data_IF_739750955715
#
_entry.id   IF_739750955715
#
_cell.length_a   1.000
_cell.length_b   1.000
_cell.length_c   1.000
_cell.angle_alpha   90.00
_cell.angle_beta   90.00
_cell.angle_gamma   90.00
#
_symmetry.space_group_name_H-M   'P 1'
#
loop_
_entity.id
_entity.type
_entity.pdbx_description
1 polymer ?
#
# COMPACT_ATOMS: atom_id res chain seq x y z
N UNK A 1 15.01 -34.58 -59.18
CA UNK A 1 14.02 -34.59 -57.51
C UNK A 1 12.73 -34.81 -57.77
N UNK A 2 12.21 -35.80 -56.64
CA UNK A 2 10.55 -36.62 -56.72
C UNK A 2 10.14 -34.99 -56.72
N UNK A 3 8.31 -35.16 -56.91
CA UNK A 3 7.08 -35.30 -56.11
C UNK A 3 6.99 -34.61 -55.26
N UNK A 4 5.60 -34.02 -55.25
CA UNK A 4 4.53 -35.00 -55.55
C UNK A 4 3.45 -33.89 -54.51
N UNK A 5 1.86 -33.91 -54.65
CA UNK A 5 1.01 -33.41 -54.08
C UNK A 5 0.76 -34.34 -52.63
N UNK A 6 0.39 -33.90 -51.20
CA UNK A 6 -0.68 -34.75 -50.69
C UNK A 6 -1.55 -33.21 -49.80
N UNK A 7 -2.71 -32.43 -50.07
CA UNK A 7 -3.32 -31.75 -49.66
C UNK A 7 -4.19 -32.82 -48.19
N UNK A 8 -3.99 -32.64 -47.07
CA UNK A 8 -4.94 -32.92 -46.01
C UNK A 8 -5.36 -32.17 -45.38
N UNK A 9 -6.77 -31.98 -46.01
CA UNK A 9 -7.67 -30.91 -44.73
C UNK A 9 -7.57 -31.86 -43.45
N UNK A 10 -7.28 -31.30 -42.33
CA UNK A 10 -7.97 -31.58 -41.24
C UNK A 10 -8.69 -30.63 -40.53
N UNK A 11 -9.79 -30.54 -40.26
CA UNK A 11 -11.34 -29.70 -39.66
C UNK A 11 -10.47 -29.03 -37.93
N UNK A 12 -10.97 -27.62 -38.47
CA UNK A 12 -11.88 -26.75 -37.00
C UNK A 12 -11.35 -27.39 -35.97
N UNK A 13 -10.94 -27.00 -34.70
CA UNK A 13 -11.89 -26.38 -33.25
C UNK A 13 -11.35 -24.58 -33.51
N UNK A 14 -12.43 -23.82 -33.42
CA UNK A 14 -12.43 -22.62 -32.91
C UNK A 14 -12.37 -22.75 -31.63
N UNK A 15 -11.30 -22.64 -31.11
CA UNK A 15 -11.14 -21.98 -29.62
C UNK A 15 -10.68 -20.51 -29.51
N UNK A 16 -12.00 -20.19 -28.98
CA UNK A 16 -11.87 -18.51 -28.79
C UNK A 16 -11.22 -18.28 -27.38
N UNK A 17 -9.30 -18.30 -27.50
CA UNK A 17 -9.07 -17.89 -26.37
C UNK A 17 -9.25 -16.24 -26.47
N UNK A 18 -10.06 -15.59 -25.93
CA UNK A 18 -9.95 -14.46 -25.22
C UNK A 18 -8.70 -14.44 -24.50
N UNK A 19 -8.16 -12.80 -24.23
CA UNK A 19 -7.57 -12.34 -23.52
C UNK A 19 -6.09 -11.98 -24.44
N UNK A 20 -6.26 -11.17 -24.98
CA UNK A 20 -4.92 -9.99 -25.24
C UNK A 20 -5.57 -8.57 -24.93
N UNK A 21 -5.47 -7.91 -23.77
CA UNK A 21 -5.26 -6.67 -24.02
C UNK A 21 -4.37 -6.13 -22.66
N UNK A 22 -3.16 -7.15 -22.12
CA UNK A 22 -2.20 -6.20 -21.41
C UNK A 22 -2.23 -4.72 -22.10
N UNK A 23 -2.71 -3.92 -21.33
CA UNK A 23 -2.24 -2.00 -21.30
C UNK A 23 -3.43 -1.40 -20.71
N UNK A 24 -3.04 -0.62 -19.49
CA UNK A 24 -1.75 -0.31 -19.43
C UNK A 24 -1.62 0.39 -18.05
N UNK A 25 -0.51 0.83 -17.62
CA UNK A 25 0.51 1.77 -16.79
C UNK A 25 -0.72 2.70 -16.06
N UNK A 26 -1.07 2.19 -14.72
CA UNK A 26 -1.06 3.39 -13.90
C UNK A 26 -0.38 2.98 -12.52
N UNK A 27 0.90 2.34 -12.88
CA UNK A 27 1.82 2.74 -11.77
C UNK A 27 1.70 4.52 -11.49
N UNK A 28 0.76 4.61 -10.22
CA UNK A 28 0.64 5.83 -9.97
C UNK A 28 1.94 6.54 -9.47
N UNK A 29 2.66 7.33 -10.00
CA UNK A 29 3.45 8.43 -10.11
C UNK A 29 3.45 8.76 -8.83
N UNK A 30 4.17 7.86 -7.69
CA UNK A 30 4.67 7.73 -6.42
C UNK A 30 5.60 9.02 -6.34
N UNK A 31 5.03 10.56 -6.48
CA UNK A 31 5.48 11.56 -5.85
C UNK A 31 6.10 10.77 -4.42
N UNK A 32 7.61 10.46 -4.61
CA UNK A 32 8.16 9.70 -3.66
C UNK A 32 7.68 10.16 -1.95
N UNK A 33 6.95 9.38 -1.57
CA UNK A 33 6.52 9.33 -0.33
C UNK A 33 7.75 9.07 0.69
N UNK A 34 7.98 10.28 1.24
CA UNK A 34 8.77 10.92 1.89
C UNK A 34 9.48 10.08 3.09
N UNK A 35 9.66 8.74 2.79
CA UNK A 35 10.16 8.28 3.69
C UNK A 35 11.42 8.39 4.32
N UNK A 36 12.34 9.33 4.02
CA UNK A 36 13.61 10.22 4.43
C UNK A 36 13.14 11.11 5.70
N UNK A 37 12.40 12.01 5.30
CA UNK A 37 11.83 12.98 6.20
C UNK A 37 10.82 12.10 7.32
N UNK A 38 9.80 11.37 7.20
CA UNK A 38 8.93 10.33 7.98
C UNK A 38 10.53 9.79 8.99
N UNK A 39 10.84 9.20 8.72
CA UNK A 39 12.08 8.91 9.64
C UNK A 39 13.28 9.53 10.25
N UNK A 40 13.27 10.62 9.43
CA UNK A 40 14.20 11.34 10.76
C UNK A 40 13.17 12.37 11.34
N UNK A 41 12.35 12.86 10.95
CA UNK A 41 11.02 12.62 12.51
C UNK A 41 10.81 11.90 13.15
N UNK A 42 10.88 10.71 13.11
CA UNK A 42 10.79 9.55 14.04
C UNK A 42 11.98 9.65 15.07
N UNK A 43 13.45 9.52 14.43
CA UNK A 43 14.50 9.83 15.09
C UNK A 43 14.45 11.13 15.99
N UNK A 44 14.06 12.25 15.67
CA UNK A 44 13.89 13.60 16.28
C UNK A 44 13.17 13.30 17.51
N UNK A 45 12.15 12.87 17.38
CA UNK A 45 10.92 12.50 18.76
C UNK A 45 12.05 11.07 19.29
N UNK A 46 13.12 10.72 19.58
CA UNK A 46 13.77 10.04 19.84
C UNK A 46 12.57 7.90 20.04
N UNK A 47 12.47 8.21 18.94
CA UNK A 47 11.80 6.93 18.69
C UNK A 47 12.38 6.14 17.29
N UNK A 48 13.04 4.69 18.06
CA UNK A 48 13.86 4.03 17.83
C UNK A 48 13.19 2.79 18.06
N UNK A 49 13.09 1.47 16.88
CA UNK A 49 12.75 0.19 16.77
C UNK A 49 14.40 -0.66 16.98
N UNK A 50 13.60 -2.03 17.40
CA UNK A 50 14.85 -3.06 17.19
C UNK A 50 15.43 -3.63 16.15
N UNK A 51 14.11 -3.40 15.10
CA UNK A 51 14.57 -3.75 13.36
C UNK A 51 15.04 -2.54 12.74
N UNK A 52 15.29 -1.41 13.09
CA UNK A 52 15.74 -0.14 12.63
C UNK A 52 14.54 0.52 11.72
N UNK A 53 15.19 1.03 11.26
CA UNK A 53 14.27 2.17 10.15
C UNK A 53 13.25 1.62 9.32
N UNK A 54 13.54 0.51 8.45
CA UNK A 54 12.69 -0.53 8.15
C UNK A 54 11.25 -0.93 8.68
N UNK A 55 11.48 -1.30 9.90
CA UNK A 55 10.03 -1.50 10.60
C UNK A 55 8.91 -0.33 10.72
N UNK A 56 10.01 0.91 11.02
CA UNK A 56 9.07 2.09 11.18
C UNK A 56 8.38 2.37 9.61
N UNK A 57 9.26 2.03 8.48
CA UNK A 57 8.69 2.06 7.31
C UNK A 57 7.44 1.08 6.60
N UNK A 58 7.98 0.05 7.58
CA UNK A 58 6.53 -0.80 6.90
C UNK A 58 5.54 -0.43 7.87
N UNK A 59 5.61 0.24 9.34
CA UNK A 59 4.40 0.43 9.54
C UNK A 59 3.52 1.43 8.95
N UNK A 60 4.61 2.65 9.01
CA UNK A 60 4.58 4.51 7.79
C UNK A 60 3.01 3.50 6.49
N UNK A 61 3.44 2.33 6.08
CA UNK A 61 3.14 1.56 4.53
C UNK A 61 1.99 1.22 5.00
N UNK A 62 1.69 0.70 5.78
CA UNK A 62 0.39 -0.19 6.91
C UNK A 62 -0.45 0.98 7.04
N UNK A 63 -0.19 2.10 7.90
CA UNK A 63 -1.19 2.77 7.84
C UNK A 63 -1.49 4.11 6.86
N UNK A 64 -0.87 4.19 5.32
CA UNK A 64 -1.50 4.49 4.37
C UNK A 64 -2.60 3.34 3.21
N UNK A 65 -1.92 2.54 4.01
CA UNK A 65 -2.77 0.77 2.71
C UNK A 65 -4.23 0.91 3.60
N UNK A 66 -4.28 1.20 5.10
CA UNK A 66 -5.38 1.12 6.20
C UNK A 66 -6.43 2.47 5.88
N UNK A 67 -5.65 3.66 5.27
CA UNK A 67 -6.62 4.78 5.28
C UNK A 67 -7.14 4.82 3.74
N UNK A 68 -6.24 4.28 3.06
CA UNK A 68 -6.97 4.25 1.83
C UNK A 68 -7.95 3.28 1.83
N UNK A 69 -7.81 1.95 2.61
CA UNK A 69 -9.41 0.76 2.72
C UNK A 69 -10.55 2.00 3.36
N UNK A 70 -10.18 2.91 3.93
CA UNK A 70 -11.04 4.02 4.57
C UNK A 70 -11.44 3.77 6.19
N UNK A 71 -10.13 2.91 6.72
CA UNK A 71 -10.55 2.87 8.16
C UNK A 71 -10.31 3.94 8.75
N UNK A 72 -10.71 4.00 10.08
CA UNK A 72 -10.55 5.01 11.17
C UNK A 72 -9.18 5.25 12.03
N UNK A 73 -9.08 6.74 11.96
CA UNK A 73 -7.16 6.87 12.82
C UNK A 73 -6.94 6.18 13.89
N UNK A 74 -7.93 5.19 14.61
CA UNK A 74 -8.26 4.31 15.66
C UNK A 74 -7.39 3.41 15.02
N UNK A 75 -8.35 2.80 13.69
CA UNK A 75 -7.18 1.72 13.16
C UNK A 75 -6.24 1.42 12.98
N UNK A 76 -5.86 2.62 11.90
CA UNK A 76 -4.13 2.95 11.72
C UNK A 76 -3.43 3.03 13.02
N UNK A 77 -3.77 3.15 13.81
CA UNK A 77 -2.62 3.08 15.51
C UNK A 77 -3.15 1.66 15.68
N UNK A 78 -3.73 1.11 15.76
CA UNK A 78 -4.28 -0.26 16.47
C UNK A 78 -3.50 -1.29 15.50
N UNK A 79 -3.68 -1.07 14.27
CA UNK A 79 -3.18 -1.97 13.13
C UNK A 79 -1.75 -1.81 12.53
N UNK A 80 -1.51 -0.52 12.25
CA UNK A 80 -0.20 0.10 11.77
C UNK A 80 0.74 -0.38 12.66
N UNK A 81 0.75 -0.26 14.32
CA UNK A 81 1.82 0.43 15.12
C UNK A 81 1.57 -0.42 15.86
N UNK A 82 0.34 -0.80 16.49
CA UNK A 82 0.25 -2.23 17.56
C UNK A 82 0.26 -3.17 16.89
N UNK A 83 0.11 -3.38 16.23
CA UNK A 83 0.55 -5.08 15.26
C UNK A 83 -0.51 -5.89 16.07
N UNK A 84 -1.85 -5.68 16.20
CA UNK A 84 -3.07 -6.06 17.30
C UNK A 84 -2.40 -6.70 18.77
N UNK A 85 -1.93 -5.78 19.17
CA UNK A 85 -1.12 -5.62 20.54
C UNK A 85 -2.32 -4.74 21.14
N UNK A 86 -2.44 -4.37 22.66
CA UNK A 86 -3.76 -3.77 23.47
C UNK A 86 -3.44 -2.37 23.28
N UNK A 87 -1.50 -2.08 23.55
CA UNK A 87 -0.41 -0.82 23.64
C UNK A 87 0.69 -1.12 22.36
N UNK A 88 1.36 0.01 22.61
CA UNK A 88 2.72 0.22 21.46
C UNK A 88 3.21 -0.93 21.65
N UNK A 89 4.60 -1.20 21.12
CA UNK A 89 5.72 -2.22 21.00
C UNK A 89 6.40 -1.17 21.60
N UNK A 90 7.31 -1.94 21.90
CA UNK A 90 9.00 -1.40 22.40
C UNK A 90 9.17 -0.52 23.28
N UNK A 91 7.99 -0.23 24.56
CA UNK A 91 7.80 0.78 25.27
C UNK A 91 7.61 1.97 25.01
N UNK A 92 6.92 2.13 23.67
CA UNK A 92 6.93 3.10 23.10
C UNK A 92 5.15 3.94 23.49
N UNK A 93 5.20 5.26 24.41
CA UNK A 93 3.92 5.91 24.60
C UNK A 93 3.29 5.80 23.33
N UNK A 94 1.92 6.12 24.31
CA UNK A 94 0.78 5.94 23.30
C UNK A 94 1.02 8.01 22.32
N UNK A 95 1.73 8.88 23.06
CA UNK A 95 2.27 10.16 22.25
C UNK A 95 2.65 9.51 21.03
N UNK A 96 4.14 9.03 21.26
CA UNK A 96 5.10 8.43 20.29
C UNK A 96 4.71 7.18 19.11
N UNK A 97 3.29 6.47 19.69
CA UNK A 97 2.94 5.58 18.81
C UNK A 97 1.50 6.66 18.08
N UNK A 98 0.90 7.82 18.32
CA UNK A 98 0.27 8.64 17.83
C UNK A 98 1.00 9.78 16.92
N UNK A 99 2.07 10.02 17.17
CA UNK A 99 3.16 10.69 16.49
C UNK A 99 3.77 10.01 14.86
N UNK A 100 4.08 8.24 15.16
CA UNK A 100 4.21 7.46 14.30
C UNK A 100 3.07 7.42 12.89
N UNK A 101 1.55 7.94 13.49
CA UNK A 101 0.62 7.47 12.45
C UNK A 101 0.46 9.09 11.87
N UNK A 102 0.68 10.20 12.43
CA UNK A 102 0.32 11.49 11.97
C UNK A 102 1.70 12.01 10.98
N UNK A 103 2.59 11.82 11.41
CA UNK A 103 3.81 11.71 10.71
C UNK A 103 3.71 10.64 9.23
N UNK A 104 3.07 9.33 8.89
CA UNK A 104 3.50 8.53 8.10
C UNK A 104 2.31 8.94 7.42
N UNK A 105 0.96 9.93 7.93
CA UNK A 105 -0.15 10.26 7.51
C UNK A 105 0.28 11.68 6.43
N UNK A 106 0.94 12.29 7.30
CA UNK A 106 1.59 13.40 6.63
C UNK A 106 2.83 13.22 5.09
N UNK A 107 3.63 12.38 5.18
CA UNK A 107 5.01 12.56 4.82
C UNK A 107 4.55 11.45 3.75
N UNK A 108 3.80 10.26 3.90
CA UNK A 108 3.77 8.87 3.09
C UNK A 108 2.59 8.96 2.55
N UNK A 109 1.47 9.40 2.96
CA UNK A 109 -0.10 9.18 2.11
C UNK A 109 -0.27 10.06 1.52
N UNK A 110 -0.52 9.87 0.25
CA UNK A 110 -1.16 10.96 -0.91
C UNK A 110 -2.30 11.38 0.04
N UNK A 111 -2.54 12.95 -0.11
CA UNK A 111 -3.76 13.46 0.38
C UNK A 111 -4.51 13.60 -1.11
N UNK A 112 -4.10 12.98 -1.89
CA UNK A 112 -5.56 12.76 -2.89
C UNK A 112 -6.16 11.62 -3.20
N UNK A 113 -5.48 10.50 -2.35
CA UNK A 113 -5.67 9.10 -2.82
C UNK A 113 -6.43 8.49 -2.27
N UNK A 114 -7.07 9.52 -0.68
CA UNK A 114 -7.99 8.77 0.29
C UNK A 114 -9.56 9.25 0.56
N UNK A 115 -10.66 8.73 0.73
CA UNK A 115 -11.71 9.05 0.56
C UNK A 115 -12.02 10.60 1.26
N UNK A 116 -12.84 11.64 0.28
CA UNK A 116 -12.99 13.04 0.77
C UNK A 116 -13.50 13.17 1.82
N UNK A 117 -12.58 13.74 3.11
CA UNK A 117 -13.89 13.99 4.37
C UNK A 117 -15.35 14.28 4.29
N UNK A 118 -15.39 13.42 4.70
CA UNK A 118 -17.15 13.30 5.43
C UNK A 118 -18.12 13.94 3.91
N UNK A 119 -18.57 12.85 2.64
CA UNK A 119 -20.26 12.89 2.55
C UNK A 119 -20.94 12.16 3.24
N UNK A 120 -22.03 12.48 4.07
CA UNK A 120 -22.82 11.70 5.02
C UNK A 120 -23.05 10.35 4.31
N UNK A 121 -23.26 9.06 4.47
CA UNK A 121 -24.30 8.20 4.04
C UNK A 121 -25.85 8.76 3.40
N UNK A 122 -26.44 8.49 2.84
CA UNK A 122 -27.46 8.69 2.08
C UNK A 122 -28.49 7.85 2.75
N UNK A 123 -29.11 8.16 3.79
CA UNK A 123 -30.17 7.23 4.85
C UNK A 123 -31.38 7.27 3.26
#
# INVERSE_FOLDING_TARGET
>A
MLGGSRSWAASVVVLAAVLTALSGTTGIASARADYQSFVHKLHDAGIYTPRGDNEVKEWGAEVCALRDRGKSPRQWLEQGVYGSQSHPPYGLTKEQANFIVDTAVSDLCDDREGPPPYLPAPG
#
